data_IF_754786812983
#
_entry.id   IF_754786812983
#
_cell.length_a   1.000
_cell.length_b   1.000
_cell.length_c   1.000
_cell.angle_alpha   90.00
_cell.angle_beta   90.00
_cell.angle_gamma   90.00
#
_symmetry.space_group_name_H-M   'P 1'
#
loop_
_entity.id
_entity.type
_entity.pdbx_description
1 polymer ?
#
# COMPACT_ATOMS: atom_id res chain seq x y z
N UNK A 1 -85.90 6.19 1.66
CA UNK A 1 -84.71 6.04 1.45
C UNK A 1 -83.96 6.52 3.58
N UNK A 2 -83.08 5.29 3.59
CA UNK A 2 -82.61 5.82 5.01
C UNK A 2 -81.02 5.31 4.98
N UNK A 3 -80.10 6.78 4.74
CA UNK A 3 -78.95 6.64 4.92
C UNK A 3 -78.20 6.02 6.30
N UNK A 4 -77.11 5.12 5.88
CA UNK A 4 -76.23 4.61 7.03
C UNK A 4 -75.37 5.58 7.08
N UNK A 5 -75.07 5.75 8.42
CA UNK A 5 -74.19 6.54 8.71
C UNK A 5 -73.11 5.88 9.67
N UNK A 6 -71.79 5.33 9.02
CA UNK A 6 -70.69 4.87 9.28
C UNK A 6 -70.03 5.77 10.33
N UNK A 7 -69.46 5.27 11.21
CA UNK A 7 -68.57 5.92 12.29
C UNK A 7 -67.07 5.84 11.87
N UNK A 8 -66.03 6.95 12.38
CA UNK A 8 -65.03 7.12 12.24
C UNK A 8 -64.04 6.13 13.20
N UNK A 9 -63.27 5.24 12.06
CA UNK A 9 -61.84 4.49 12.78
C UNK A 9 -60.87 5.17 12.89
N UNK A 10 -60.83 5.54 14.04
CA UNK A 10 -59.82 6.60 14.21
C UNK A 10 -58.70 5.11 15.33
N UNK A 11 -57.85 4.43 14.62
CA UNK A 11 -57.07 3.55 14.98
C UNK A 11 -55.57 3.71 14.97
N UNK A 12 -54.92 4.61 16.15
CA UNK A 12 -53.47 4.57 16.37
C UNK A 12 -52.67 2.85 16.25
N UNK A 13 -52.19 3.02 15.95
CA UNK A 13 -51.27 1.73 15.91
C UNK A 13 -49.88 1.89 16.10
N UNK A 14 -49.30 1.93 17.12
CA UNK A 14 -47.65 2.36 17.30
C UNK A 14 -46.67 2.10 16.08
N UNK A 15 -45.64 2.58 15.88
CA UNK A 15 -44.58 2.86 15.13
C UNK A 15 -43.80 2.00 15.69
N UNK A 16 -43.87 0.88 15.19
CA UNK A 16 -42.64 -0.04 16.15
C UNK A 16 -41.21 0.41 15.95
N UNK A 17 -40.30 0.71 16.61
CA UNK A 17 -39.17 1.32 16.40
C UNK A 17 -37.96 0.34 15.91
N UNK A 18 -38.02 0.30 14.45
CA UNK A 18 -36.61 -0.24 13.77
C UNK A 18 -35.53 0.33 14.24
N UNK A 19 -34.77 -0.07 15.63
CA UNK A 19 -34.20 0.34 16.65
C UNK A 19 -32.96 -0.72 16.57
N UNK A 20 -33.69 -1.65 15.60
CA UNK A 20 -32.50 -3.12 15.96
C UNK A 20 -31.52 -3.00 14.53
N UNK A 21 -31.09 -2.54 14.04
CA UNK A 21 -29.50 -2.38 13.50
C UNK A 21 -28.38 -2.32 14.23
N UNK A 22 -27.47 -3.18 13.72
CA UNK A 22 -25.94 -2.86 14.19
C UNK A 22 -25.48 -4.47 15.04
N UNK A 23 -25.91 -4.23 16.04
CA UNK A 23 -25.35 -5.27 17.47
C UNK A 23 -25.23 -6.83 16.70
N UNK A 24 -26.22 -7.38 16.06
CA UNK A 24 -26.20 -8.81 15.93
C UNK A 24 -25.58 -9.83 14.42
N UNK A 25 -24.76 -8.54 13.65
CA UNK A 25 -23.93 -9.10 12.98
C UNK A 25 -22.60 -9.90 13.34
N UNK A 26 -22.04 -9.67 14.89
CA UNK A 26 -20.92 -9.95 15.48
C UNK A 26 -20.96 -11.33 16.10
N UNK A 27 -22.27 -12.18 15.78
CA UNK A 27 -22.18 -13.62 16.81
C UNK A 27 -22.21 -14.69 15.47
N UNK A 28 -23.10 -14.50 14.56
CA UNK A 28 -23.03 -15.22 13.56
C UNK A 28 -21.91 -15.87 12.49
N UNK A 29 -20.88 -15.18 12.90
CA UNK A 29 -19.65 -15.39 11.76
C UNK A 29 -18.69 -16.35 12.75
N UNK A 30 -19.13 -17.87 12.68
CA UNK A 30 -17.81 -18.79 13.52
C UNK A 30 -16.48 -18.92 12.24
N UNK A 31 -16.39 -18.14 11.48
CA UNK A 31 -15.22 -18.04 10.61
C UNK A 31 -14.94 -16.99 10.56
N UNK A 32 -13.37 -16.77 10.65
CA UNK A 32 -12.56 -15.23 10.94
C UNK A 32 -13.41 -14.06 9.74
N UNK A 33 -14.08 -13.73 9.65
CA UNK A 33 -13.77 -12.05 9.04
C UNK A 33 -11.97 -11.95 8.02
N UNK A 34 -12.53 -12.23 7.15
CA UNK A 34 -11.63 -11.94 6.56
C UNK A 34 -11.69 -10.38 5.85
N UNK A 35 -10.98 -9.70 6.09
CA UNK A 35 -11.38 -8.18 5.59
C UNK A 35 -11.08 -7.93 4.26
N UNK A 36 -11.94 -6.65 4.05
CA UNK A 36 -11.63 -6.12 2.95
C UNK A 36 -11.38 -5.14 2.74
N UNK A 37 -10.17 -4.44 1.56
CA UNK A 37 -8.89 -3.82 1.33
C UNK A 37 -9.52 -3.00 0.04
N UNK A 38 -10.53 -1.93 0.34
CA UNK A 38 -11.03 -0.40 -0.34
C UNK A 38 -9.26 -0.12 -1.92
N UNK A 39 -9.70 -0.18 -3.29
CA UNK A 39 -9.10 0.16 -4.14
C UNK A 39 -9.47 0.87 -4.75
N UNK A 40 -8.72 1.93 -4.91
CA UNK A 40 -8.41 3.40 -5.64
C UNK A 40 -8.01 3.47 -6.61
N UNK A 41 -8.40 3.68 -8.05
CA UNK A 41 -7.48 4.19 -8.96
C UNK A 41 -7.91 5.80 -9.73
N UNK A 42 -6.47 6.25 -9.67
CA UNK A 42 -6.54 7.94 -9.64
C UNK A 42 -5.64 8.05 -11.18
N UNK A 43 -6.23 8.78 -12.04
CA UNK A 43 -5.77 9.27 -13.06
C UNK A 43 -5.39 10.96 -12.50
N UNK A 44 -3.83 11.61 -12.91
CA UNK A 44 -3.41 12.38 -12.59
C UNK A 44 -2.56 13.00 -14.53
N UNK A 45 -2.80 11.89 -15.05
CA UNK A 45 -2.13 12.19 -16.64
C UNK A 45 -3.60 12.84 -17.35
N UNK A 46 -2.20 13.11 -18.39
CA UNK A 46 -3.40 13.92 -19.46
C UNK A 46 -3.82 13.48 -20.68
N UNK A 47 -3.77 11.91 -20.57
CA UNK A 47 -4.28 10.86 -21.65
C UNK A 47 -4.50 9.72 -20.72
N UNK A 48 -5.10 8.79 -21.44
CA UNK A 48 -6.10 7.49 -21.22
C UNK A 48 -5.08 6.57 -21.12
N UNK A 49 -5.46 5.31 -20.08
CA UNK A 49 -4.42 4.56 -20.38
C UNK A 49 -5.26 3.07 -19.54
N UNK A 50 -4.89 2.10 -20.59
CA UNK A 50 -5.05 0.76 -20.13
C UNK A 50 -4.05 0.47 -19.09
N UNK A 51 -4.96 -0.38 -18.06
CA UNK A 51 -4.50 -0.83 -16.63
C UNK A 51 -4.56 -2.50 -16.64
N UNK A 52 -4.07 -3.17 -16.34
CA UNK A 52 -4.44 -4.62 -15.37
C UNK A 52 -4.09 -4.80 -13.99
N UNK A 53 -5.02 -4.73 -12.92
CA UNK A 53 -4.41 -5.15 -11.30
C UNK A 53 -4.67 -6.97 -11.47
N UNK A 54 -3.83 -7.21 -10.64
CA UNK A 54 -3.61 -9.21 -10.83
C UNK A 54 -2.88 -8.81 -8.95
N UNK A 55 -3.78 -10.20 -8.29
CA UNK A 55 -3.28 -10.59 -7.12
C UNK A 55 -2.97 -11.95 -6.52
N UNK A 56 -2.17 -12.01 -6.63
CA UNK A 56 -2.07 -13.64 -5.91
C UNK A 56 -1.38 -14.28 -4.42
N UNK A 57 -2.50 -14.73 -3.83
CA UNK A 57 -2.38 -15.32 -2.48
C UNK A 57 -0.83 -16.15 -2.26
N UNK A 58 -0.23 -15.55 -1.00
CA UNK A 58 0.87 -15.78 -1.08
C UNK A 58 0.89 -17.41 -0.18
N UNK A 59 2.29 -18.06 -1.22
CA UNK A 59 2.27 -19.19 -0.43
C UNK A 59 1.23 -20.60 -1.15
N UNK A 60 0.68 -20.06 -1.75
CA UNK A 60 -0.51 -20.49 -2.50
C UNK A 60 -0.48 -20.58 -4.61
N UNK A 61 0.01 -19.51 -4.74
CA UNK A 61 -0.01 -18.46 -5.85
C UNK A 61 -1.46 -18.93 -6.80
N UNK A 62 -2.23 -18.94 -6.19
CA UNK A 62 -3.69 -18.79 -5.93
C UNK A 62 -4.04 -17.57 -6.38
N UNK A 63 -4.88 -16.84 -8.03
CA UNK A 63 -5.25 -15.42 -7.75
C UNK A 63 -6.36 -15.70 -7.84
N UNK A 64 -6.36 -13.90 -6.69
CA UNK A 64 -7.57 -13.64 -6.02
C UNK A 64 -8.00 -12.25 -6.13
N UNK A 65 -7.50 -11.19 -7.61
CA UNK A 65 -8.06 -10.61 -8.26
C UNK A 65 -7.22 -10.51 -10.00
N UNK A 66 -8.29 -10.29 -10.68
CA UNK A 66 -7.74 -10.13 -12.31
C UNK A 66 -9.09 -9.06 -12.79
N UNK A 67 -8.50 -7.85 -12.96
CA UNK A 67 -9.54 -6.71 -13.66
C UNK A 67 -8.77 -5.90 -14.47
N UNK A 68 -9.47 -5.46 -15.26
CA UNK A 68 -8.92 -4.70 -16.32
C UNK A 68 -9.44 -3.09 -16.52
N UNK A 69 -9.20 -1.84 -16.43
CA UNK A 69 -9.83 -0.36 -17.09
C UNK A 69 -8.14 0.44 -18.25
N UNK A 70 -10.28 0.85 -18.50
CA UNK A 70 -9.58 1.92 -19.47
C UNK A 70 -9.78 2.79 -18.40
N UNK A 71 -8.51 3.82 -17.89
CA UNK A 71 -8.75 5.31 -17.21
C UNK A 71 -8.13 6.42 -18.28
N UNK A 72 -9.18 7.50 -17.79
CA UNK A 72 -9.42 8.84 -18.70
C UNK A 72 -8.22 9.74 -17.75
N UNK A 73 -8.22 10.64 -18.20
CA UNK A 73 -7.23 12.07 -17.45
C UNK A 73 -8.67 12.04 -16.45
N UNK A 74 -7.98 13.01 -15.28
CA UNK A 74 -8.66 13.02 -13.79
C UNK A 74 -9.64 12.85 -13.84
N UNK A 75 -9.75 11.22 -13.50
CA UNK A 75 -10.49 9.55 -13.15
C UNK A 75 -10.29 9.41 -12.15
N UNK A 76 -11.22 9.43 -11.46
CA UNK A 76 -10.91 8.15 -9.88
C UNK A 76 -12.10 7.20 -9.96
N UNK A 77 -11.59 6.13 -10.30
CA UNK A 77 -12.08 5.00 -9.94
C UNK A 77 -12.39 4.16 -8.77
N UNK A 78 -13.18 3.60 -7.83
CA UNK A 78 -13.61 2.89 -6.76
C UNK A 78 -13.45 1.57 -7.57
N UNK A 79 -12.33 0.44 -7.47
CA UNK A 79 -12.31 -0.74 -8.23
C UNK A 79 -13.25 -1.67 -7.00
N UNK A 80 -13.69 -2.89 -7.40
CA UNK A 80 -13.83 -4.13 -6.61
C UNK A 80 -12.51 -4.07 -5.84
N UNK A 81 -13.15 -4.49 -4.29
CA UNK A 81 -11.88 -4.96 -3.10
C UNK A 81 -10.80 -5.94 -3.71
N UNK A 82 -9.92 -5.89 -2.14
CA UNK A 82 -8.94 -6.91 -2.41
C UNK A 82 -9.22 -7.76 -1.46
N UNK A 83 -8.96 -8.86 -0.87
CA UNK A 83 -8.75 -9.97 0.11
C UNK A 83 -8.23 -9.38 0.87
N UNK A 84 -8.54 -9.09 2.23
CA UNK A 84 -7.40 -9.32 3.63
C UNK A 84 -6.71 -10.42 3.61
N UNK A 85 -5.66 -10.50 2.92
CA UNK A 85 -4.69 -11.43 3.26
C UNK A 85 -3.63 -11.25 2.68
N UNK A 86 -2.53 -11.94 3.51
CA UNK A 86 -0.69 -12.13 2.54
C UNK A 86 -1.10 -12.28 1.28
N UNK A 87 -1.19 -11.34 0.09
CA UNK A 87 -1.27 -11.72 -1.32
C UNK A 87 0.16 -10.84 -1.95
N UNK A 88 0.28 -11.11 -3.06
CA UNK A 88 0.98 -9.77 -4.12
C UNK A 88 0.01 -9.49 -4.83
N UNK A 89 0.44 -7.88 -5.21
CA UNK A 89 -0.50 -7.40 -5.95
C UNK A 89 -0.01 -6.66 -6.81
N UNK A 90 -0.16 -6.86 -8.15
CA UNK A 90 0.89 -6.36 -9.36
C UNK A 90 -0.47 -5.08 -9.99
N UNK A 91 0.06 -3.60 -10.44
CA UNK A 91 -0.77 -3.38 -11.78
C UNK A 91 0.50 -2.97 -12.58
N UNK A 92 -0.41 -3.18 -13.78
CA UNK A 92 0.89 -2.96 -15.26
C UNK A 92 0.23 -2.26 -16.18
N UNK A 93 0.67 -0.89 -16.68
CA UNK A 93 0.17 0.03 -16.95
C UNK A 93 0.94 0.11 -18.55
N UNK A 94 -0.01 0.01 -19.52
CA UNK A 94 0.28 0.37 -21.05
C UNK A 94 0.18 1.32 -21.52
N UNK A 95 0.75 1.86 -22.59
CA UNK A 95 1.41 3.26 -22.91
C UNK A 95 0.61 3.15 -24.28
N UNK A 96 1.00 1.87 -25.19
CA UNK A 96 0.30 1.39 -26.58
C UNK A 96 -0.02 0.12 -26.66
N UNK A 97 -0.67 -0.64 -27.53
CA UNK A 97 -1.14 -1.81 -28.15
C UNK A 97 -0.09 -2.94 -28.13
N UNK A 98 1.30 -1.99 -28.51
CA UNK A 98 2.64 -2.91 -28.89
C UNK A 98 3.97 -2.20 -28.31
N UNK A 99 3.16 -1.05 -27.07
CA UNK A 99 4.55 -0.11 -26.89
C UNK A 99 5.20 -0.31 -25.38
N UNK A 100 5.92 0.09 -24.50
CA UNK A 100 6.50 0.09 -23.50
C UNK A 100 5.12 -0.03 -22.16
N UNK A 101 5.74 -1.15 -21.26
CA UNK A 101 4.27 -1.16 -20.38
C UNK A 101 5.48 -1.30 -19.03
N UNK A 102 5.00 -0.18 -17.70
CA UNK A 102 5.04 0.07 -16.81
C UNK A 102 4.33 -1.06 -15.45
N UNK A 103 5.34 -1.84 -14.61
CA UNK A 103 4.35 -2.77 -13.72
C UNK A 103 4.88 -2.34 -12.45
N UNK A 104 4.25 -2.47 -11.48
CA UNK A 104 4.27 -1.91 -9.92
C UNK A 104 3.81 -3.53 -9.42
N UNK A 105 4.63 -4.30 -8.27
CA UNK A 105 4.42 -5.36 -7.38
C UNK A 105 4.42 -4.69 -6.17
N UNK A 106 3.39 -5.18 -4.79
CA UNK A 106 3.67 -4.76 -3.61
C UNK A 106 3.01 -6.29 -2.75
N UNK A 107 3.65 -6.60 -1.66
CA UNK A 107 2.95 -7.26 -0.69
C UNK A 107 2.08 -6.34 -0.10
N UNK A 108 0.55 -7.03 -0.15
CA UNK A 108 -0.48 -6.38 1.06
C UNK A 108 -0.46 -7.25 1.72
N UNK A 109 -1.17 -7.33 3.09
CA UNK A 109 -1.03 -7.77 4.15
C UNK A 109 -2.54 -7.53 5.08
N UNK A 110 -2.92 -8.55 5.92
CA UNK A 110 -4.07 -8.52 6.53
C UNK A 110 -4.29 -6.88 7.11
N UNK A 111 -3.57 -6.38 7.48
CA UNK A 111 -3.37 -4.85 8.36
C UNK A 111 -3.79 -3.24 7.17
N UNK A 112 -3.50 -4.37 5.67
CA UNK A 112 -3.44 -3.08 4.87
C UNK A 112 -5.09 -2.39 4.91
N UNK A 113 -5.17 -0.99 4.74
CA UNK A 113 -6.53 -0.03 4.95
C UNK A 113 -7.08 0.30 3.45
N UNK A 114 -6.12 0.48 2.48
CA UNK A 114 -6.35 1.54 1.13
C UNK A 114 -5.45 0.90 0.91
N UNK A 115 -5.57 0.78 -0.58
CA UNK A 115 -4.83 0.61 -1.82
C UNK A 115 -5.13 1.45 -2.76
N UNK A 116 -4.13 3.38 -3.11
CA UNK A 116 -4.46 3.80 -3.89
C UNK A 116 -3.57 3.90 -5.45
N UNK A 117 -3.31 3.32 -6.60
CA UNK A 117 -3.26 3.19 -7.66
C UNK A 117 -2.84 4.27 -8.72
N UNK A 118 -2.04 5.44 -8.41
CA UNK A 118 -2.02 6.62 -9.01
C UNK A 118 -1.59 6.78 -10.25
N UNK A 119 -2.03 6.86 -11.08
CA UNK A 119 -1.61 6.72 -12.65
C UNK A 119 -1.18 8.82 -13.12
N UNK A 120 0.10 8.42 -13.30
CA UNK A 120 0.95 9.74 -14.14
C UNK A 120 1.48 9.27 -15.65
N UNK A 121 1.58 10.46 -16.48
CA UNK A 121 2.27 10.00 -18.01
C UNK A 121 3.48 8.83 -18.09
N UNK A 122 4.39 9.36 -17.06
CA UNK A 122 5.84 8.99 -16.81
C UNK A 122 5.93 7.51 -16.12
N UNK A 123 4.91 7.67 -15.31
CA UNK A 123 5.09 6.61 -13.91
C UNK A 123 3.46 6.20 -13.13
N UNK A 124 3.82 4.93 -12.88
CA UNK A 124 2.94 4.08 -12.29
C UNK A 124 2.85 3.91 -10.92
N UNK A 125 1.79 4.65 -9.39
CA UNK A 125 2.51 4.22 -8.41
C UNK A 125 1.63 3.90 -7.23
N UNK A 126 1.88 3.12 -6.38
CA UNK A 126 1.22 2.34 -5.61
C UNK A 126 1.51 2.86 -4.24
N UNK A 127 0.13 3.73 -3.77
CA UNK A 127 0.51 4.50 -2.29
C UNK A 127 -0.74 3.35 -1.69
N UNK A 128 -0.31 2.86 -0.70
CA UNK A 128 -0.66 1.91 0.39
C UNK A 128 -0.72 2.20 1.80
N UNK A 129 -1.92 2.74 2.11
CA UNK A 129 -2.33 2.91 3.83
C UNK A 129 -2.75 1.26 4.68
N UNK A 130 -1.71 1.26 5.48
CA UNK A 130 -1.83 0.52 6.71
C UNK A 130 -2.59 1.04 8.12
N UNK A 131 -3.33 0.72 9.14
CA UNK A 131 -3.88 0.87 10.10
C UNK A 131 -2.85 1.23 11.28
N UNK A 132 -2.76 1.90 11.93
CA UNK A 132 -2.33 2.43 13.15
C UNK A 132 -1.75 0.73 13.91
N UNK A 133 -0.73 0.34 14.01
CA UNK A 133 -0.32 -0.99 14.65
C UNK A 133 -0.82 -0.12 16.43
N UNK A 134 -1.23 -0.85 16.70
CA UNK A 134 -1.46 -0.19 18.31
C UNK A 134 -0.54 -0.76 19.44
N UNK A 135 0.41 -0.14 19.05
CA UNK A 135 2.07 0.29 19.72
C UNK A 135 2.11 1.54 19.70
N UNK A 136 2.20 1.46 21.28
CA UNK A 136 2.62 3.12 22.12
C UNK A 136 4.25 3.11 21.83
N UNK A 137 4.28 4.21 20.84
CA UNK A 137 5.66 4.28 20.45
C UNK A 137 6.42 5.11 21.93
N UNK A 138 7.04 4.45 22.22
CA UNK A 138 8.43 4.69 23.27
C UNK A 138 8.81 5.84 22.98
N UNK A 139 8.17 6.93 23.63
CA UNK A 139 9.09 9.14 23.38
C UNK A 139 10.75 8.44 23.11
N UNK A 140 11.54 9.35 21.97
CA UNK A 140 12.82 9.03 22.41
C UNK A 140 13.03 10.15 23.08
N UNK A 141 14.18 9.52 24.08
CA UNK A 141 14.81 10.29 25.27
C UNK A 141 14.94 11.85 24.64
N UNK A 142 14.73 12.68 25.30
CA UNK A 142 14.91 14.07 25.39
C UNK A 142 16.24 14.50 25.09
N UNK A 143 16.80 14.81 24.44
CA UNK A 143 18.16 15.43 23.86
C UNK A 143 18.55 16.37 25.17
N UNK A 144 19.86 16.15 25.63
CA UNK A 144 19.84 16.96 26.83
C UNK A 144 20.54 18.71 26.58
N UNK A 145 19.98 19.91 26.89
CA UNK A 145 19.88 20.86 26.41
C UNK A 145 21.88 21.48 25.91
N UNK A 146 22.51 21.54 25.20
CA UNK A 146 23.85 21.47 24.19
C UNK A 146 24.00 22.92 24.72
N UNK A 147 25.50 23.16 25.81
CA UNK A 147 25.79 24.26 26.30
C UNK A 147 26.74 24.90 25.22
N UNK A 148 27.17 26.19 25.69
CA UNK A 148 27.63 26.77 24.23
C UNK A 148 28.87 26.81 23.89
N UNK A 149 28.81 27.33 22.65
CA UNK A 149 30.02 27.18 21.30
C UNK A 149 31.56 27.25 22.28
N UNK A 150 32.19 26.35 21.51
CA UNK A 150 33.75 26.33 21.93
C UNK A 150 34.61 25.92 20.67
N UNK A 151 35.63 27.02 20.38
CA UNK A 151 36.41 27.13 19.06
C UNK A 151 36.92 25.55 18.31
N UNK A 152 37.32 25.72 17.36
CA UNK A 152 38.37 25.02 16.51
C UNK A 152 40.00 24.82 16.69
N UNK A 153 40.77 23.94 16.66
CA UNK A 153 41.93 23.68 16.16
C UNK A 153 42.56 22.84 17.49
N UNK A 154 43.63 22.06 17.31
CA UNK A 154 44.61 21.80 16.90
C UNK A 154 45.10 20.03 16.78
N UNK A 155 46.23 19.60 15.93
CA UNK A 155 46.86 18.60 15.92
C UNK A 155 47.97 18.25 16.26
N UNK A 156 48.64 16.63 16.24
CA UNK A 156 49.77 16.33 16.51
C UNK A 156 49.72 15.04 17.69
N UNK A 157 50.73 14.02 18.05
CA UNK A 157 51.45 13.31 16.59
C UNK A 157 51.50 11.95 17.04
N UNK A 158 52.22 10.66 16.28
CA UNK A 158 52.53 9.28 16.61
C UNK A 158 53.33 8.78 15.80
N UNK A 159 53.95 9.33 14.72
CA UNK A 159 55.51 8.21 14.37
C UNK A 159 56.77 8.16 15.63
N UNK A 160 57.07 6.84 15.23
CA UNK A 160 58.34 6.15 14.35
C UNK A 160 58.53 5.23 15.07
N UNK A 161 59.60 4.23 14.17
CA UNK A 161 60.41 4.21 13.30
C UNK A 161 60.63 3.12 12.61
N UNK A 162 60.66 2.99 11.60
CA UNK A 162 61.89 2.13 10.34
C UNK A 162 62.31 0.91 11.02
N UNK A 163 62.31 -0.25 9.73
CA UNK A 163 63.30 0.08 8.58
C UNK A 163 63.09 -1.14 7.51
N UNK A 164 63.67 -1.12 6.60
CA UNK A 164 64.17 -1.06 5.34
C UNK A 164 64.74 -2.27 4.35
N UNK A 165 64.27 -0.96 2.99
CA UNK A 165 65.04 -1.65 1.43
C UNK A 165 65.16 -2.71 0.91
N UNK A 166 64.52 -1.93 -0.95
CA UNK A 166 65.10 -2.84 -1.92
C UNK A 166 65.57 -4.03 -2.46
N UNK A 167 64.69 -3.90 -3.79
CA UNK A 167 64.85 -4.25 -5.28
C UNK A 167 65.25 -6.04 -5.69
N UNK A 168 64.65 -6.45 -6.74
CA UNK A 168 65.34 -7.18 -8.44
C UNK A 168 65.81 -8.44 -8.05
N UNK A 169 64.64 -9.49 -8.95
CA UNK A 169 65.58 -9.59 -10.11
C UNK A 169 64.40 -10.81 -10.38
N UNK A 170 63.92 -10.66 -11.93
CA UNK A 170 63.43 -11.78 -12.52
C UNK A 170 64.75 -12.70 -13.84
N UNK A 171 64.27 -13.87 -14.04
CA UNK A 171 63.59 -14.15 -15.37
C UNK A 171 63.17 -15.17 -15.97
N UNK A 172 62.08 -15.45 -16.85
CA UNK A 172 61.77 -15.89 -17.87
C UNK A 172 61.66 -17.52 -17.45
N UNK A 173 60.49 -18.24 -17.88
CA UNK A 173 60.57 -19.12 -19.22
C UNK A 173 59.38 -18.77 -20.40
N UNK A 174 59.66 -18.34 -21.43
CA UNK A 174 58.24 -19.05 -22.84
C UNK A 174 58.27 -20.45 -22.33
N UNK A 175 56.79 -20.73 -23.29
CA UNK A 175 56.12 -20.15 -24.49
C UNK A 175 55.60 -21.02 -25.42
N UNK A 176 54.45 -20.67 -26.23
CA UNK A 176 54.45 -21.22 -27.61
C UNK A 176 53.78 -22.36 -28.16
N UNK A 177 52.50 -22.57 -28.41
CA UNK A 177 52.16 -23.08 -29.13
C UNK A 177 51.07 -23.26 -30.13
#
# INVERSE_FOLDING_TARGET
>A
MNRRTVLRTAGVAAVAGLSGCLDTLREHYQGSFQGLIPLEIKSEADRHYNIVLEAYESGTDRQTYDESYTVTPDQTVSAPHLDAIEQSFRVTKFVDADGDRTSREVTLRPETELVTVRITDDDLILDIERGEAADGEPTPPSEPPDGPAGNESNVSDGDSTNATETNETTPDSDGSA
#
